data_IF_771021670229
#
_entry.id   IF_771021670229
#
_cell.length_a   1.000
_cell.length_b   1.000
_cell.length_c   1.000
_cell.angle_alpha   90.00
_cell.angle_beta   90.00
_cell.angle_gamma   90.00
#
_symmetry.space_group_name_H-M   'P 1'
#
loop_
_entity.id
_entity.type
_entity.pdbx_description
1 polymer ?
#
# COMPACT_ATOMS: atom_id res chain seq x y z
N UNK A 1 -3.66 6.81 -14.66
CA UNK A 1 -2.26 7.30 -15.14
C UNK A 1 -1.53 8.20 -16.06
N UNK A 2 -2.99 8.26 -17.26
CA UNK A 2 -2.89 8.55 -18.63
C UNK A 2 -2.27 10.21 -18.56
N UNK A 3 -2.67 11.33 -17.54
CA UNK A 3 -2.36 12.61 -17.61
C UNK A 3 -0.66 12.80 -17.17
N UNK A 4 -0.05 12.16 -17.37
CA UNK A 4 1.21 12.27 -17.19
C UNK A 4 2.12 10.98 -18.09
N UNK A 5 1.34 10.23 -18.58
CA UNK A 5 1.77 8.68 -19.57
C UNK A 5 2.81 7.45 -18.72
N UNK A 6 2.41 7.96 -17.08
CA UNK A 6 3.11 7.16 -16.40
C UNK A 6 3.45 5.81 -16.52
N UNK A 7 3.93 4.47 -16.40
CA UNK A 7 3.79 3.12 -16.85
C UNK A 7 4.33 2.45 -15.30
N UNK A 8 3.94 1.41 -15.18
CA UNK A 8 4.18 0.72 -13.99
C UNK A 8 5.49 0.78 -13.27
N UNK A 9 6.71 1.13 -14.10
CA UNK A 9 8.03 1.37 -13.65
C UNK A 9 8.11 2.52 -12.76
N UNK A 10 7.62 3.32 -12.82
CA UNK A 10 8.24 4.77 -12.85
C UNK A 10 7.50 5.39 -11.42
N UNK A 11 6.89 3.87 -10.90
CA UNK A 11 6.80 4.41 -9.60
C UNK A 11 7.07 3.28 -8.72
N UNK A 12 8.33 2.84 -9.18
CA UNK A 12 8.97 1.66 -8.36
C UNK A 12 10.05 2.73 -7.75
N UNK A 13 10.14 1.89 -5.91
CA UNK A 13 10.97 2.24 -5.36
C UNK A 13 10.80 3.81 -4.40
N UNK A 14 9.36 4.47 -5.07
CA UNK A 14 8.29 5.34 -4.38
C UNK A 14 8.27 5.50 -2.87
N UNK A 15 7.97 4.18 -2.87
CA UNK A 15 7.13 4.05 -1.57
C UNK A 15 8.60 3.76 -0.09
N UNK A 16 9.81 3.60 -0.84
CA UNK A 16 11.07 3.63 -0.22
C UNK A 16 10.90 4.83 0.98
N UNK A 17 10.77 5.99 -0.14
CA UNK A 17 11.35 6.83 0.18
C UNK A 17 10.47 8.29 1.83
N UNK A 18 9.39 7.90 1.78
CA UNK A 18 9.57 8.33 3.50
C UNK A 18 9.95 7.42 4.49
N UNK A 19 10.61 6.51 4.28
CA UNK A 19 11.25 5.60 5.19
C UNK A 19 12.54 6.36 5.38
N UNK A 20 13.36 6.96 4.41
CA UNK A 20 14.24 8.12 4.46
C UNK A 20 13.99 8.99 6.00
N UNK A 21 13.33 9.49 6.40
CA UNK A 21 12.44 10.55 7.05
C UNK A 21 12.34 10.09 8.59
N UNK A 22 13.98 10.59 9.16
CA UNK A 22 13.59 10.25 10.70
C UNK A 22 12.21 10.00 11.92
N UNK A 23 11.87 9.05 12.39
CA UNK A 23 10.94 8.64 13.19
C UNK A 23 9.57 8.13 12.07
N UNK A 24 9.85 7.76 10.58
CA UNK A 24 9.21 6.86 10.09
C UNK A 24 9.19 5.29 9.64
N UNK A 25 8.52 5.04 10.69
CA UNK A 25 8.58 2.89 10.73
C UNK A 25 8.33 2.19 9.46
N UNK A 26 7.52 3.12 8.62
CA UNK A 26 6.11 2.38 7.75
C UNK A 26 5.85 3.62 6.93
N UNK A 27 5.75 2.92 5.43
CA UNK A 27 5.92 3.90 4.61
C UNK A 27 4.25 2.96 3.71
N UNK A 28 3.51 3.67 3.17
CA UNK A 28 2.04 2.59 2.02
C UNK A 28 2.16 3.97 0.74
N UNK A 29 2.10 2.76 -0.45
CA UNK A 29 1.78 3.58 -1.50
C UNK A 29 0.68 2.80 -2.18
N UNK A 30 -0.93 3.64 -2.03
CA UNK A 30 -2.25 3.44 -2.49
C UNK A 30 -2.06 4.21 -3.78
N UNK A 31 -2.22 3.06 -4.90
CA UNK A 31 -2.52 3.36 -5.97
C UNK A 31 -3.70 2.81 -6.83
N UNK A 32 -4.31 4.06 -7.13
CA UNK A 32 -5.85 3.28 -8.29
C UNK A 32 -5.31 3.31 -10.14
N UNK A 33 -6.03 2.10 -10.13
CA UNK A 33 -5.33 1.23 -11.17
C UNK A 33 -6.90 0.70 -12.14
N UNK A 34 -7.96 1.13 -11.59
CA UNK A 34 -9.58 1.29 -11.99
C UNK A 34 -9.02 0.98 -13.27
N UNK A 35 -8.62 2.15 -13.93
CA UNK A 35 -8.09 2.93 -15.37
C UNK A 35 -7.96 1.58 -16.37
N UNK A 36 -7.40 0.68 -16.11
CA UNK A 36 -7.03 -0.56 -16.66
C UNK A 36 -8.33 -1.82 -17.10
N UNK A 37 -8.91 -1.21 -18.57
CA UNK A 37 -9.97 -2.40 -19.12
C UNK A 37 -10.53 -3.46 -18.22
N UNK A 38 -10.67 -2.94 -17.09
CA UNK A 38 -11.86 -3.91 -16.44
C UNK A 38 -12.58 -3.20 -15.62
N UNK A 39 -14.11 -3.50 -15.75
CA UNK A 39 -15.05 -2.64 -14.95
C UNK A 39 -15.18 -2.44 -13.52
N UNK A 40 -13.93 -3.56 -12.61
CA UNK A 40 -13.87 -3.46 -11.28
C UNK A 40 -12.70 -2.48 -10.89
N UNK A 41 -12.99 -1.99 -9.83
CA UNK A 41 -12.27 -1.18 -8.96
C UNK A 41 -11.19 -1.67 -8.32
N UNK A 42 -9.98 -1.62 -8.97
CA UNK A 42 -8.42 -1.96 -8.80
C UNK A 42 -7.84 -1.21 -7.68
N UNK A 43 -7.86 -0.95 -6.39
CA UNK A 43 -6.50 -0.74 -5.51
C UNK A 43 -5.54 -1.13 -5.16
N UNK A 44 -4.67 -0.72 -5.74
CA UNK A 44 -3.04 -1.62 -5.12
C UNK A 44 -2.47 -0.72 -4.05
N UNK A 45 -1.92 -1.37 -3.06
CA UNK A 45 -1.08 -1.00 -1.88
C UNK A 45 0.42 -1.66 -2.02
N UNK A 46 1.33 -1.09 -1.67
CA UNK A 46 2.56 -1.23 -1.91
C UNK A 46 2.77 -0.99 -0.27
N UNK A 47 3.62 -1.73 0.39
CA UNK A 47 3.79 -1.22 1.92
C UNK A 47 5.41 -1.67 2.37
N UNK A 48 5.52 -1.16 3.03
CA UNK A 48 7.38 -1.01 3.88
C UNK A 48 7.47 -0.21 5.19
N UNK A 49 8.31 -1.37 5.82
CA UNK A 49 8.35 -1.05 7.50
C UNK A 49 10.18 -0.79 7.17
N UNK A 50 10.55 -0.23 8.11
CA UNK A 50 11.97 -0.41 9.15
C UNK A 50 11.60 -1.01 10.55
N UNK A 51 12.81 -2.10 10.62
CA UNK A 51 12.89 -2.46 11.95
C UNK A 51 11.75 -3.58 12.56
N UNK A 52 10.39 -3.59 13.15
CA UNK A 52 9.63 -4.60 14.00
C UNK A 52 7.95 -4.68 13.62
N UNK A 53 8.10 -3.83 12.38
CA UNK A 53 6.11 -3.69 12.31
C UNK A 53 6.12 -4.68 10.71
N UNK A 54 5.21 -5.80 11.46
CA UNK A 54 5.38 -6.81 10.18
C UNK A 54 4.55 -6.39 9.11
N UNK A 55 4.71 -5.66 7.77
CA UNK A 55 3.68 -5.39 6.67
C UNK A 55 3.07 -6.25 5.89
N UNK A 56 3.44 -7.27 5.89
CA UNK A 56 3.21 -8.78 5.27
C UNK A 56 1.81 -8.93 5.97
N UNK A 57 1.78 -9.16 7.70
CA UNK A 57 0.35 -9.59 8.49
C UNK A 57 -0.61 -8.84 8.07
N UNK A 58 -0.59 -7.24 8.17
CA UNK A 58 -1.45 -6.10 7.98
C UNK A 58 -1.92 -6.32 6.56
N UNK A 59 -0.95 -6.70 5.14
CA UNK A 59 -1.39 -7.07 4.46
C UNK A 59 -2.39 -7.77 3.76
N UNK A 60 -2.19 -9.36 4.73
CA UNK A 60 -2.72 -10.49 4.68
C UNK A 60 -4.23 -10.12 5.34
N UNK A 61 -4.15 -9.48 6.46
CA UNK A 61 -5.04 -9.50 6.66
C UNK A 61 -6.18 -8.47 6.23
N UNK A 62 -5.96 -7.44 5.51
CA UNK A 62 -6.75 -6.64 5.34
C UNK A 62 -7.10 -6.20 3.65
N UNK A 63 -5.96 -6.51 3.33
CA UNK A 63 -5.81 -6.31 2.00
C UNK A 63 -5.61 -7.18 0.79
N UNK A 64 -6.07 -8.34 0.96
CA UNK A 64 -5.75 -9.85 0.05
C UNK A 64 -4.58 -9.68 -0.70
N UNK A 65 -3.55 -9.69 0.58
CA UNK A 65 -1.77 -9.50 -0.26
C UNK A 65 -1.05 -10.49 0.53
N UNK A 66 0.29 -9.83 0.04
CA UNK A 66 1.31 -10.72 1.41
C UNK A 66 2.72 -10.66 1.06
N UNK A 67 3.62 -11.16 1.10
CA UNK A 67 4.88 -10.82 1.39
C UNK A 67 5.97 -10.87 2.18
N UNK A 68 6.95 -9.88 2.52
CA UNK A 68 8.50 -10.51 3.19
C UNK A 68 7.40 -9.45 4.72
N UNK A 69 8.04 -9.81 5.58
CA UNK A 69 8.04 -9.28 7.29
C UNK A 69 7.96 -7.54 7.10
N UNK A 70 8.86 -6.92 6.25
CA UNK A 70 9.30 -5.63 5.62
C UNK A 70 8.63 -4.75 4.29
N UNK A 71 8.47 -5.82 3.54
CA UNK A 71 7.85 -5.54 1.78
C UNK A 71 6.64 -6.32 1.77
N UNK A 72 5.55 -5.76 1.79
CA UNK A 72 4.21 -6.27 1.30
C UNK A 72 3.52 -5.89 0.07
N UNK A 73 2.87 -6.52 -0.57
CA UNK A 73 1.55 -5.70 -1.49
C UNK A 73 0.25 -6.32 -1.17
N UNK A 74 -0.75 -5.40 -1.43
CA UNK A 74 -2.02 -6.15 -1.45
C UNK A 74 -3.03 -5.24 -2.42
N UNK A 75 -3.86 -5.27 -2.17
CA UNK A 75 -5.62 -5.32 -3.07
C UNK A 75 -6.87 -4.83 -2.67
N UNK A 76 -7.61 -4.02 -3.08
CA UNK A 76 -9.37 -4.04 -2.22
C UNK A 76 -9.73 -3.70 -3.85
N UNK A 77 -11.15 -3.98 -3.51
CA UNK A 77 -12.23 -3.48 -4.72
C UNK A 77 -13.02 -2.32 -4.24
N UNK A 78 -12.26 -1.28 -3.09
CA UNK A 78 -13.30 0.10 -2.36
C UNK A 78 -12.72 0.87 -3.29
N UNK A 79 -13.00 2.26 -3.19
CA UNK A 79 -12.51 3.69 -3.15
C UNK A 79 -11.07 3.92 -2.54
N UNK A 80 -10.12 4.54 -3.30
CA UNK A 80 -9.09 5.23 -2.46
C UNK A 80 -9.16 5.60 -1.53
N UNK A 81 -10.68 6.39 -1.08
CA UNK A 81 -10.53 6.58 0.70
C UNK A 81 -10.94 5.42 1.34
N UNK A 82 -11.73 4.75 1.07
CA UNK A 82 -11.95 3.76 1.81
C UNK A 82 -10.99 2.72 2.25
N UNK A 83 -10.10 2.72 1.09
CA UNK A 83 -8.56 1.68 1.53
C UNK A 83 -7.73 2.58 2.53
N UNK A 84 -7.84 3.70 1.83
CA UNK A 84 -6.87 4.45 3.43
C UNK A 84 -7.28 4.59 4.83
N UNK A 85 -9.27 4.63 5.06
CA UNK A 85 -9.47 4.39 6.28
C UNK A 85 -9.42 2.86 6.92
N UNK A 86 -9.33 1.77 5.86
CA UNK A 86 -9.58 0.80 6.10
C UNK A 86 -7.87 0.42 6.94
N UNK A 87 -6.69 1.40 5.91
CA UNK A 87 -5.39 1.21 6.79
C UNK A 87 -5.37 1.95 7.93
N UNK A 88 -5.87 3.21 8.11
CA UNK A 88 -5.70 3.48 9.37
C UNK A 88 -6.13 2.70 11.22
N UNK A 89 -7.51 2.08 10.44
CA UNK A 89 -8.24 0.78 11.31
C UNK A 89 -7.44 -0.08 11.70
N UNK A 90 -6.96 -0.47 10.29
CA UNK A 90 -5.70 -1.33 10.26
C UNK A 90 -4.54 -1.59 11.71
N UNK A 91 -4.08 -0.41 11.47
CA UNK A 91 -2.70 0.17 12.12
C UNK A 91 -3.13 0.15 13.49
N UNK A 92 -4.17 0.76 14.01
CA UNK A 92 -5.05 0.41 15.37
C UNK A 92 -4.76 -0.93 16.20
N UNK A 93 -5.23 -1.82 15.34
CA UNK A 93 -4.64 -3.25 15.46
C UNK A 93 -3.51 -3.84 15.84
N UNK A 94 -2.56 -2.85 15.96
CA UNK A 94 -0.90 -3.33 15.82
C UNK A 94 -0.74 -2.14 17.04
N UNK A 95 -1.19 -0.88 17.15
CA UNK A 95 -0.53 -0.78 18.49
C UNK A 95 -1.49 -0.87 19.83
N UNK A 96 -0.90 -0.72 20.82
CA UNK A 96 -0.87 -1.18 21.76
C UNK A 96 -0.75 0.04 22.70
#
# INVERSE_FOLDING_TARGET
>A
MEKFSLKTGDTEGIVNYPLGINGIDISVMITDRTQNKSSEKEIRLSLRSIGGFPVNELSRRYFNGGGHKNAAGGQTNTSVQETVEIFKNALKTFQK
#
